data_IF_017402138859
#
_entry.id   IF_017402138859
#
_cell.length_a   1.000
_cell.length_b   1.000
_cell.length_c   1.000
_cell.angle_alpha   90.00
_cell.angle_beta   90.00
_cell.angle_gamma   90.00
#
_symmetry.space_group_name_H-M   'P 1'
#
loop_
_entity.id
_entity.type
_entity.pdbx_description
1 polymer ?
#
# COMPACT_ATOMS: atom_id res chain seq x y z
N UNK A 1 62.06 -45.53 31.38
CA UNK A 1 60.12 -45.32 30.66
C UNK A 1 59.82 -43.93 30.84
N UNK A 2 59.32 -43.70 32.66
CA UNK A 2 59.03 -42.49 32.69
C UNK A 2 59.73 -41.10 31.77
N UNK A 3 61.53 -41.24 32.53
CA UNK A 3 61.55 -40.03 31.95
C UNK A 3 61.94 -39.63 30.09
N UNK A 4 61.27 -40.98 29.47
CA UNK A 4 61.15 -40.75 27.79
C UNK A 4 60.03 -40.48 27.23
N UNK A 5 58.93 -40.80 28.09
CA UNK A 5 57.30 -40.66 28.02
C UNK A 5 57.15 -38.84 28.05
N UNK A 6 58.35 -38.41 29.41
CA UNK A 6 58.05 -37.16 29.32
C UNK A 6 58.79 -36.14 28.28
N UNK A 7 60.05 -36.76 27.66
CA UNK A 7 60.67 -36.08 26.97
C UNK A 7 59.76 -36.22 25.31
N UNK A 8 59.03 -37.09 25.08
CA UNK A 8 57.73 -37.53 24.26
C UNK A 8 56.92 -35.98 24.30
N UNK A 9 56.31 -36.15 25.11
CA UNK A 9 55.19 -34.71 25.74
C UNK A 9 55.76 -33.61 25.45
N UNK A 10 56.99 -33.03 25.98
CA UNK A 10 57.35 -31.90 25.74
C UNK A 10 57.87 -31.38 24.07
N UNK A 11 58.29 -32.44 23.31
CA UNK A 11 58.59 -32.54 22.08
C UNK A 11 56.79 -32.26 21.44
N UNK A 12 55.89 -33.00 21.84
CA UNK A 12 54.78 -32.78 21.32
C UNK A 12 53.92 -31.42 21.52
N UNK A 13 54.56 -31.13 22.73
CA UNK A 13 54.03 -29.75 23.34
C UNK A 13 54.56 -28.31 22.41
N UNK A 14 55.70 -28.59 21.94
CA UNK A 14 56.69 -27.29 21.45
C UNK A 14 56.16 -27.52 19.83
N UNK A 15 55.96 -28.88 19.65
CA UNK A 15 54.99 -28.71 18.14
C UNK A 15 53.75 -28.49 17.91
N UNK A 16 53.06 -29.01 19.11
CA UNK A 16 51.98 -27.76 19.50
C UNK A 16 51.84 -26.40 19.35
N UNK A 17 52.71 -25.48 20.05
CA UNK A 17 52.92 -24.12 19.93
C UNK A 17 53.40 -23.21 18.93
N UNK A 18 54.42 -24.89 18.24
CA UNK A 18 54.67 -24.04 16.79
C UNK A 18 53.69 -23.96 15.66
N UNK A 19 52.67 -24.59 16.12
CA UNK A 19 51.24 -25.00 14.99
C UNK A 19 50.78 -23.82 15.69
N UNK A 20 50.71 -23.48 16.63
CA UNK A 20 49.69 -22.35 17.24
C UNK A 20 50.33 -20.95 16.59
N UNK A 21 51.79 -20.91 16.46
CA UNK A 21 52.84 -19.76 15.94
C UNK A 21 52.70 -19.50 14.45
N UNK A 22 52.09 -20.61 13.73
CA UNK A 22 52.30 -20.51 12.39
C UNK A 22 50.96 -20.38 11.56
N UNK A 23 49.85 -20.73 12.72
CA UNK A 23 48.44 -20.25 12.24
C UNK A 23 48.24 -18.87 12.20
N UNK A 24 49.10 -18.14 12.76
CA UNK A 24 49.45 -16.93 13.08
C UNK A 24 49.97 -15.63 12.35
N UNK A 25 50.07 -16.05 11.03
CA UNK A 25 50.39 -14.58 9.55
C UNK A 25 50.51 -15.38 8.77
N UNK A 26 48.96 -14.86 8.38
CA UNK A 26 48.65 -15.23 6.93
C UNK A 26 47.45 -14.35 6.49
N UNK A 27 47.18 -13.54 7.07
CA UNK A 27 45.62 -12.56 6.73
C UNK A 27 46.32 -11.00 6.42
N UNK A 28 47.34 -11.08 6.25
CA UNK A 28 48.00 -9.46 5.65
C UNK A 28 47.85 -9.46 4.27
N UNK A 29 46.69 -9.36 3.37
CA UNK A 29 46.58 -9.86 2.23
C UNK A 29 44.80 -9.75 1.59
N UNK A 30 44.22 -8.55 1.75
CA UNK A 30 43.39 -8.16 0.84
C UNK A 30 42.74 -9.39 1.17
N UNK A 31 41.04 -9.36 2.48
CA UNK A 31 40.41 -9.23 3.17
C UNK A 31 39.05 -8.10 2.73
N UNK A 32 38.28 -7.75 1.93
CA UNK A 32 37.52 -6.67 1.58
C UNK A 32 37.16 -5.90 3.10
N UNK A 33 36.84 -5.67 3.59
CA UNK A 33 36.15 -4.59 4.62
C UNK A 33 34.83 -5.01 4.73
N UNK A 34 34.70 -6.42 5.05
CA UNK A 34 33.32 -6.36 5.35
C UNK A 34 32.52 -5.58 6.09
N UNK A 35 32.78 -4.12 5.96
CA UNK A 35 32.07 -2.79 6.44
C UNK A 35 30.47 -3.39 6.48
N UNK A 36 30.26 -3.48 8.31
CA UNK A 36 28.88 -4.25 8.69
C UNK A 36 27.80 -3.62 8.94
N UNK A 37 26.59 -3.77 8.94
CA UNK A 37 25.38 -2.56 9.92
C UNK A 37 26.11 -2.32 10.96
N UNK A 38 26.14 -1.41 11.84
CA UNK A 38 25.76 -1.03 13.13
C UNK A 38 25.19 -1.32 13.65
N UNK A 39 25.83 -2.23 15.11
CA UNK A 39 25.91 -3.43 16.13
C UNK A 39 24.09 -2.87 16.47
N UNK A 40 23.81 -1.81 16.62
CA UNK A 40 22.42 -1.14 17.45
C UNK A 40 21.43 -1.82 16.07
N UNK A 41 21.75 -1.76 14.95
CA UNK A 41 21.00 -1.60 13.52
C UNK A 41 20.73 -3.25 13.67
N UNK A 42 21.52 -4.23 13.90
CA UNK A 42 21.59 -5.57 13.76
C UNK A 42 20.49 -6.10 14.84
N UNK A 43 20.68 -5.54 16.38
CA UNK A 43 19.96 -5.55 17.10
C UNK A 43 18.63 -5.36 17.18
N UNK A 44 18.36 -4.61 16.54
CA UNK A 44 16.90 -3.84 16.59
C UNK A 44 16.13 -4.83 15.48
N UNK A 45 16.72 -5.38 14.27
CA UNK A 45 16.58 -6.55 13.23
C UNK A 45 16.10 -7.95 13.80
N UNK A 46 17.12 -8.33 14.67
CA UNK A 46 16.87 -8.95 15.44
C UNK A 46 15.39 -8.99 16.38
N UNK A 47 15.18 -7.94 17.27
CA UNK A 47 14.14 -7.50 18.18
C UNK A 47 12.93 -7.59 16.96
N UNK A 48 13.02 -6.90 16.13
CA UNK A 48 11.41 -7.04 14.55
C UNK A 48 11.34 -8.23 14.65
N UNK A 49 12.58 -9.28 13.73
CA UNK A 49 12.16 -10.66 13.53
C UNK A 49 11.60 -11.27 14.84
N UNK A 50 12.24 -11.23 15.92
CA UNK A 50 11.69 -11.99 17.07
C UNK A 50 9.58 -11.60 17.26
N UNK A 51 9.76 -10.18 17.04
CA UNK A 51 8.56 -9.57 18.04
C UNK A 51 7.30 -9.98 16.81
N UNK A 52 7.68 -9.50 15.77
CA UNK A 52 6.82 -9.84 14.51
C UNK A 52 6.72 -11.61 13.87
N UNK A 53 7.53 -12.48 14.84
CA UNK A 53 7.80 -13.71 13.80
C UNK A 53 8.33 -14.20 12.50
N UNK A 54 9.18 -13.07 12.18
CA UNK A 54 9.93 -13.46 10.92
C UNK A 54 10.67 -14.40 10.68
N UNK A 55 10.27 -15.54 10.11
CA UNK A 55 10.90 -16.85 10.08
C UNK A 55 12.27 -16.96 9.19
N UNK A 56 13.18 -17.36 10.03
CA UNK A 56 15.20 -17.60 9.44
C UNK A 56 14.93 -17.14 7.98
N UNK A 57 13.70 -17.90 7.54
CA UNK A 57 14.08 -18.36 5.57
C UNK A 57 14.22 -16.95 4.96
N UNK A 58 13.22 -16.23 5.99
CA UNK A 58 13.34 -14.74 5.08
C UNK A 58 14.56 -13.43 5.51
N UNK A 59 14.17 -13.94 7.15
CA UNK A 59 15.79 -12.62 7.94
C UNK A 59 16.66 -13.60 8.48
N UNK A 60 17.81 -14.18 7.90
CA UNK A 60 19.01 -14.73 7.94
C UNK A 60 19.99 -13.74 8.70
N UNK A 61 19.66 -14.23 9.78
CA UNK A 61 21.35 -13.54 10.41
C UNK A 61 22.54 -13.85 10.87
N UNK A 62 22.64 -15.07 10.17
CA UNK A 62 23.91 -15.93 9.64
C UNK A 62 24.55 -15.21 8.92
N UNK A 63 24.20 -14.36 7.88
CA UNK A 63 24.42 -13.52 6.49
C UNK A 63 24.33 -12.42 6.68
N UNK A 64 24.80 -11.42 6.06
CA UNK A 64 25.20 -9.83 6.23
C UNK A 64 23.84 -9.57 5.20
N UNK A 65 23.04 -8.61 6.15
CA UNK A 65 21.55 -8.45 5.96
C UNK A 65 21.49 -7.49 4.55
N UNK A 66 22.56 -6.43 4.23
CA UNK A 66 22.32 -5.77 3.21
C UNK A 66 22.59 -6.76 1.84
N UNK A 67 23.63 -7.62 1.67
CA UNK A 67 24.80 -7.89 0.72
C UNK A 67 23.77 -9.79 0.51
N UNK A 68 23.28 -10.39 1.77
CA UNK A 68 22.95 -11.75 1.56
C UNK A 68 21.55 -12.01 1.78
N UNK A 69 21.01 -11.16 2.07
CA UNK A 69 19.56 -11.81 2.63
C UNK A 69 18.72 -11.71 0.84
N UNK A 70 18.08 -13.11 1.58
CA UNK A 70 17.87 -13.47 -0.04
C UNK A 70 16.50 -13.17 -0.64
N UNK A 71 17.20 -12.81 -2.24
CA UNK A 71 16.19 -12.84 -3.38
C UNK A 71 15.86 -14.22 -3.83
N UNK A 72 14.46 -14.59 -2.99
CA UNK A 72 13.56 -15.76 -3.48
C UNK A 72 13.21 -15.16 -4.70
N UNK A 73 13.39 -15.21 -5.97
CA UNK A 73 12.69 -15.64 -7.12
C UNK A 73 12.35 -14.28 -7.64
N UNK A 74 12.62 -13.78 -8.73
CA UNK A 74 12.72 -12.46 -9.40
C UNK A 74 11.19 -11.21 -9.52
N UNK A 75 10.36 -12.23 -8.33
CA UNK A 75 9.17 -11.35 -8.06
C UNK A 75 8.91 -10.50 -6.69
N UNK A 76 9.89 -11.07 -5.59
CA UNK A 76 10.09 -10.01 -4.31
C UNK A 76 11.35 -9.28 -4.21
N UNK A 77 11.22 -7.68 -4.09
CA UNK A 77 12.11 -6.80 -3.85
C UNK A 77 12.53 -6.90 -2.34
N UNK A 78 13.84 -7.10 -2.22
CA UNK A 78 14.01 -6.99 -1.16
C UNK A 78 13.72 -6.39 0.58
N UNK A 79 13.12 -6.68 0.99
CA UNK A 79 12.27 -5.98 2.26
C UNK A 79 12.83 -5.29 3.08
N UNK A 80 14.52 -5.01 3.17
CA UNK A 80 15.25 -4.48 3.63
C UNK A 80 16.29 -3.92 2.81
N UNK A 81 16.51 -2.56 2.68
CA UNK A 81 17.40 -1.77 1.69
C UNK A 81 18.35 -1.12 2.63
N UNK A 82 19.64 -1.14 2.50
CA UNK A 82 20.72 -0.70 3.00
C UNK A 82 21.21 0.65 2.57
N UNK A 83 21.96 1.43 2.82
CA UNK A 83 23.07 2.38 2.13
C UNK A 83 23.98 2.99 2.62
N UNK A 84 25.09 3.15 1.95
CA UNK A 84 26.31 3.24 2.50
C UNK A 84 26.24 4.66 2.76
N UNK A 85 26.90 5.39 3.97
CA UNK A 85 26.57 6.70 4.21
C UNK A 85 27.53 7.79 5.14
N UNK A 86 28.22 8.37 4.53
CA UNK A 86 29.61 9.20 5.20
C UNK A 86 29.22 9.86 5.92
N UNK A 87 29.35 10.29 7.54
CA UNK A 87 29.21 11.08 8.17
C UNK A 87 30.49 12.34 8.39
N UNK A 88 30.10 13.26 8.28
CA UNK A 88 31.15 14.12 9.06
C UNK A 88 30.83 14.90 10.48
N UNK A 89 31.77 14.36 11.19
CA UNK A 89 31.74 14.77 11.94
C UNK A 89 32.33 16.63 12.37
N UNK A 90 31.78 17.42 13.22
CA UNK A 90 32.38 18.92 13.19
C UNK A 90 33.31 19.05 13.84
N UNK A 91 34.19 18.48 14.00
CA UNK A 91 35.80 18.57 15.31
C UNK A 91 36.76 17.11 14.02
N UNK A 92 36.04 16.51 13.14
CA UNK A 92 37.46 16.16 12.95
C UNK A 92 37.34 15.80 10.85
N UNK A 93 38.61 15.75 10.99
CA UNK A 93 39.04 15.64 9.29
C UNK A 93 38.70 14.05 8.92
N UNK A 94 38.30 12.93 9.61
CA UNK A 94 38.24 11.46 8.90
C UNK A 94 36.53 11.71 8.78
N UNK A 95 36.22 11.54 7.74
CA UNK A 95 34.85 11.05 7.06
C UNK A 95 34.80 9.51 7.88
N UNK A 96 33.63 9.28 8.64
CA UNK A 96 33.25 7.44 8.87
C UNK A 96 31.96 7.42 7.96
N UNK A 97 32.67 6.23 7.04
CA UNK A 97 31.45 5.83 6.17
C UNK A 97 30.97 4.48 6.87
N UNK A 98 29.77 4.33 7.06
CA UNK A 98 28.82 2.73 7.72
C UNK A 98 27.87 2.68 6.70
N UNK A 99 27.40 1.14 6.68
CA UNK A 99 26.13 0.97 6.14
C UNK A 99 24.90 1.05 6.92
N UNK A 100 23.90 1.71 6.35
CA UNK A 100 22.54 1.80 7.14
C UNK A 100 21.37 1.45 6.79
N UNK A 101 20.30 1.25 7.67
CA UNK A 101 18.74 0.31 6.92
C UNK A 101 18.14 1.49 6.59
N UNK A 102 17.89 1.84 5.49
CA UNK A 102 17.19 3.58 4.91
C UNK A 102 15.90 2.73 4.35
N UNK A 103 15.61 1.89 4.04
CA UNK A 103 14.01 0.69 3.44
C UNK A 103 13.48 -0.24 4.69
N UNK A 104 12.44 -0.25 5.14
CA UNK A 104 12.10 -1.72 5.33
C UNK A 104 10.39 -1.46 4.60
N UNK A 105 10.91 -2.98 3.86
CA UNK A 105 9.02 -3.07 3.46
C UNK A 105 8.67 -4.01 4.29
N UNK A 106 8.07 -4.38 5.03
CA UNK A 106 6.77 -5.79 5.71
C UNK A 106 5.82 -6.32 4.96
N UNK A 107 5.58 -6.71 3.98
CA UNK A 107 4.92 -7.47 2.93
C UNK A 107 4.55 -8.99 3.48
N UNK A 108 3.96 -9.35 4.03
CA UNK A 108 3.38 -10.66 4.38
C UNK A 108 2.01 -10.81 5.53
N UNK A 109 1.19 -12.16 5.14
CA UNK A 109 0.10 -12.65 5.88
C UNK A 109 1.22 -13.31 6.63
N UNK A 110 2.30 -13.84 7.03
CA UNK A 110 2.89 -14.60 8.19
C UNK A 110 3.49 -13.77 9.44
N UNK A 111 3.36 -12.64 9.44
CA UNK A 111 3.80 -11.85 10.46
C UNK A 111 2.72 -11.34 10.97
N UNK A 112 3.26 -11.50 12.28
CA UNK A 112 2.44 -11.46 14.14
C UNK A 112 3.15 -10.55 15.06
N UNK A 113 1.70 -9.89 15.64
CA UNK A 113 2.36 -9.32 16.83
C UNK A 113 2.80 -7.85 16.77
N UNK A 114 2.98 -7.24 17.96
CA UNK A 114 2.90 -5.91 17.75
C UNK A 114 4.13 -4.99 17.35
N UNK A 115 3.86 -3.75 16.53
CA UNK A 115 5.09 -2.88 15.87
C UNK A 115 5.94 -2.59 17.21
N UNK A 116 7.19 -3.38 16.65
CA UNK A 116 8.39 -3.31 17.60
C UNK A 116 8.90 -2.16 17.85
N UNK A 117 9.22 -1.45 19.10
CA UNK A 117 9.76 -0.46 19.65
C UNK A 117 11.45 -0.71 19.12
N UNK A 118 12.24 -1.89 18.33
CA UNK A 118 13.47 -1.47 18.05
C UNK A 118 13.49 -0.60 16.74
N UNK A 119 12.25 -0.79 15.64
CA UNK A 119 12.19 0.42 14.85
C UNK A 119 13.02 2.05 15.11
N UNK A 120 12.60 2.32 16.56
CA UNK A 120 13.25 3.42 17.06
C UNK A 120 14.67 3.44 16.78
N UNK A 121 15.58 2.44 16.45
CA UNK A 121 16.84 2.44 16.86
C UNK A 121 17.64 2.25 15.23
N UNK A 122 17.03 2.61 14.32
CA UNK A 122 17.04 2.74 12.64
C UNK A 122 16.87 4.13 11.98
N UNK A 123 17.53 4.95 12.81
CA UNK A 123 17.77 6.16 12.89
C UNK A 123 17.67 6.88 11.57
N UNK A 124 18.80 6.02 10.63
CA UNK A 124 18.95 6.61 9.35
C UNK A 124 17.49 5.95 8.35
N UNK A 125 16.18 5.50 8.77
CA UNK A 125 15.40 4.83 8.09
C UNK A 125 14.47 5.88 7.16
N UNK A 126 14.57 5.99 5.82
CA UNK A 126 14.01 6.57 5.25
C UNK A 126 12.54 6.60 4.40
N UNK A 127 12.26 4.82 4.39
CA UNK A 127 11.21 4.72 4.10
C UNK A 127 10.42 3.03 5.05
N UNK A 128 9.09 3.57 5.25
CA UNK A 128 8.57 2.61 6.47
C UNK A 128 7.54 1.99 5.44
N UNK A 129 7.49 1.03 4.88
CA UNK A 129 5.70 0.00 4.66
C UNK A 129 5.45 -0.74 5.34
N UNK A 130 4.49 -0.89 5.82
CA UNK A 130 4.09 -1.84 6.47
C UNK A 130 2.50 -2.23 6.46
N UNK A 131 1.71 -3.22 5.97
CA UNK A 131 0.45 -3.52 4.76
C UNK A 131 0.73 -4.99 5.04
N UNK A 132 -1.21 -5.24 5.19
CA UNK A 132 -1.65 -6.46 4.99
C UNK A 132 -2.27 -6.96 4.33
N UNK A 133 -1.96 -8.46 3.59
CA UNK A 133 -2.16 -8.55 2.20
C UNK A 133 -3.21 -9.44 2.65
N UNK A 134 -4.44 -9.85 3.43
CA UNK A 134 -5.45 -11.30 3.27
C UNK A 134 -6.94 -10.71 2.90
N UNK A 135 -6.74 -11.08 1.68
CA UNK A 135 -7.87 -12.74 1.93
C UNK A 135 -7.85 -13.47 0.55
N UNK A 136 -6.99 -14.45 0.57
CA UNK A 136 -7.34 -15.54 0.16
C UNK A 136 -8.46 -16.44 0.47
N UNK A 137 -8.90 -16.97 -0.04
CA UNK A 137 -10.18 -17.79 -0.26
C UNK A 137 -10.62 -18.65 1.55
N UNK A 138 -12.01 -18.65 1.77
CA UNK A 138 -12.51 -19.44 3.20
C UNK A 138 -12.56 -20.99 1.73
N UNK A 139 -11.75 -21.99 2.43
CA UNK A 139 -11.51 -22.99 2.53
C UNK A 139 -10.43 -23.76 3.58
N UNK A 140 -9.33 -22.96 3.32
CA UNK A 140 -8.28 -23.44 4.48
C UNK A 140 -8.04 -22.35 5.63
N UNK A 141 -8.88 -21.07 5.86
CA UNK A 141 -8.72 -20.65 6.63
C UNK A 141 -8.70 -20.78 8.24
N UNK A 142 -9.05 -22.07 8.45
CA UNK A 142 -9.27 -22.34 9.78
C UNK A 142 -7.91 -22.45 10.87
N UNK A 143 -6.88 -22.47 10.28
CA UNK A 143 -5.74 -22.48 10.97
C UNK A 143 -4.48 -21.23 10.94
N UNK A 144 -4.79 -20.25 10.63
CA UNK A 144 -3.64 -19.16 10.43
C UNK A 144 -4.80 -17.76 10.59
N UNK A 145 -4.32 -17.29 12.04
CA UNK A 145 -4.69 -15.71 12.38
C UNK A 145 -3.23 -15.38 12.43
N UNK A 146 -3.40 -14.46 11.42
CA UNK A 146 -1.90 -13.15 10.89
C UNK A 146 -2.66 -11.77 11.19
N UNK A 147 -2.14 -10.76 12.32
CA UNK A 147 -2.57 -10.00 12.11
C UNK A 147 -1.21 -8.83 12.75
N UNK A 148 -0.76 -7.91 12.46
CA UNK A 148 0.12 -7.09 13.52
C UNK A 148 -0.87 -6.08 14.24
N UNK A 149 -0.71 -6.05 15.29
CA UNK A 149 -1.69 -5.07 16.17
C UNK A 149 -1.11 -4.28 17.25
N UNK A 150 -1.95 -3.51 17.74
CA UNK A 150 -1.72 -2.28 18.97
C UNK A 150 -0.99 -0.93 18.41
N UNK A 151 -1.26 -0.42 19.50
CA UNK A 151 -0.66 1.48 19.10
C UNK A 151 1.01 1.62 18.28
N UNK A 152 0.93 2.61 17.87
CA UNK A 152 2.04 2.74 17.49
C UNK A 152 3.19 3.19 18.52
N UNK A 153 4.14 2.87 18.68
CA UNK A 153 5.34 3.34 19.76
C UNK A 153 5.84 4.61 19.77
N UNK A 154 5.74 5.09 20.58
CA UNK A 154 6.65 6.46 21.16
C UNK A 154 7.37 6.42 20.24
N UNK A 155 8.46 5.74 20.18
CA UNK A 155 10.10 5.52 19.65
C UNK A 155 10.02 6.02 18.15
N UNK A 156 8.41 5.89 17.19
CA UNK A 156 8.58 6.40 15.85
C UNK A 156 8.90 8.11 15.59
N UNK A 157 8.79 8.83 16.66
CA UNK A 157 9.39 9.95 16.88
C UNK A 157 11.18 10.05 16.51
N UNK A 158 11.74 9.06 17.12
CA UNK A 158 13.58 9.27 16.57
C UNK A 158 13.81 9.13 15.20
N UNK A 159 12.75 8.60 14.27
CA UNK A 159 12.87 8.54 13.16
C UNK A 159 12.88 9.55 12.01
N UNK A 160 14.12 10.43 12.21
CA UNK A 160 13.36 11.90 11.59
C UNK A 160 13.81 12.11 10.40
N UNK A 161 14.79 10.82 10.07
CA UNK A 161 14.87 11.36 8.72
C UNK A 161 14.26 10.41 7.51
N UNK A 162 12.86 10.18 7.87
CA UNK A 162 11.87 9.22 7.44
C UNK A 162 11.35 10.20 6.34
N UNK A 163 10.68 9.94 4.85
CA UNK A 163 10.19 10.55 4.14
C UNK A 163 9.15 9.63 3.47
N UNK A 164 8.72 9.14 3.99
CA UNK A 164 7.69 7.95 3.81
C UNK A 164 7.35 6.61 4.49
N UNK A 165 5.96 7.02 5.37
CA UNK A 165 5.41 6.41 6.21
C UNK A 165 4.26 5.99 6.16
N UNK A 166 3.81 4.59 5.42
CA UNK A 166 2.94 4.09 5.58
C UNK A 166 2.02 2.58 6.09
N UNK A 167 1.28 2.53 6.86
CA UNK A 167 0.92 1.57 7.50
C UNK A 167 -0.62 1.52 7.74
N UNK A 168 -1.20 0.10 7.07
CA UNK A 168 -2.19 0.31 6.58
C UNK A 168 -2.90 -0.79 7.11
N UNK A 169 -4.54 -0.76 7.86
CA UNK A 169 -4.90 -2.34 8.01
C UNK A 169 -4.47 -2.97 9.31
N UNK A 170 -4.13 -1.74 10.58
CA UNK A 170 -3.57 -2.46 11.52
C UNK A 170 -4.83 -2.22 12.31
N UNK A 171 -4.64 -4.19 13.14
CA UNK A 171 -5.63 -4.40 13.85
C UNK A 171 -5.48 -3.39 15.41
N UNK A 172 -6.24 -2.96 16.04
CA UNK A 172 -6.58 -2.79 17.40
C UNK A 172 -5.25 -1.46 17.64
N UNK A 173 -5.29 -0.78 16.32
CA UNK A 173 -3.97 0.77 15.98
C UNK A 173 -5.19 1.63 17.39
N UNK A 174 -5.97 1.55 17.36
CA UNK A 174 -7.28 2.25 18.50
C UNK A 174 -6.38 2.79 18.79
N UNK A 175 -6.81 4.69 19.45
CA UNK A 175 -5.84 5.50 19.96
C UNK A 175 -5.82 6.50 19.46
N UNK A 176 -4.80 8.08 20.04
CA UNK A 176 -4.52 8.91 19.35
C UNK A 176 -4.09 8.82 17.77
N UNK A 177 -3.60 9.81 17.12
CA UNK A 177 -2.72 9.95 16.15
C UNK A 177 -1.08 9.57 16.54
N UNK A 178 -0.53 8.46 15.41
CA UNK A 178 0.90 8.77 16.01
C UNK A 178 1.65 9.91 16.08
N UNK A 179 2.87 9.25 17.18
CA UNK A 179 3.50 10.67 17.86
C UNK A 179 4.62 10.93 16.47
N UNK A 180 4.32 11.05 15.40
CA UNK A 180 5.33 12.10 13.96
C UNK A 180 5.49 13.12 13.84
N UNK A 181 5.41 13.82 15.15
CA UNK A 181 5.37 15.37 14.98
C UNK A 181 6.79 15.91 15.18
N UNK A 182 7.90 15.19 15.16
CA UNK A 182 9.28 15.16 15.11
C UNK A 182 10.08 15.08 13.61
N UNK A 183 8.81 14.37 12.88
CA UNK A 183 9.79 13.36 11.29
C UNK A 183 9.19 15.10 10.07
N UNK A 184 10.25 16.03 10.46
CA UNK A 184 10.27 17.13 9.80
C UNK A 184 10.59 16.84 8.11
N UNK A 185 11.10 15.88 7.96
CA UNK A 185 11.66 15.46 6.52
C UNK A 185 10.34 14.58 5.58
N UNK A 186 9.51 14.36 6.39
CA UNK A 186 8.18 13.39 5.61
C UNK A 186 7.41 13.96 4.81
N UNK A 187 7.56 13.51 3.65
CA UNK A 187 6.75 13.93 2.35
C UNK A 187 5.56 13.27 2.12
N UNK A 188 5.54 11.56 2.30
CA UNK A 188 4.23 10.72 2.62
C UNK A 188 4.00 10.04 3.69
N UNK A 189 2.64 10.18 4.01
CA UNK A 189 2.12 9.62 4.98
C UNK A 189 0.98 8.87 4.42
N UNK A 190 0.65 7.61 4.97
CA UNK A 190 -0.81 6.57 4.71
C UNK A 190 -0.96 5.96 5.55
N UNK A 191 -1.68 6.36 6.92
CA UNK A 191 -2.44 5.56 7.72
C UNK A 191 -4.23 5.40 7.60
N UNK A 192 -4.81 4.93 6.50
CA UNK A 192 -5.61 4.67 6.13
C UNK A 192 -5.68 3.06 6.63
N UNK A 193 -7.21 2.62 7.40
CA UNK A 193 -7.67 1.62 7.17
C UNK A 193 -7.21 1.28 8.73
N UNK A 194 -6.93 1.74 9.85
CA UNK A 194 -6.61 1.76 11.07
C UNK A 194 -7.15 1.80 12.44
N UNK A 195 -8.64 2.47 12.06
CA UNK A 195 -9.59 2.88 13.27
C UNK A 195 -9.11 4.07 14.02
N UNK A 196 -8.27 4.85 13.73
CA UNK A 196 -7.52 5.86 14.76
C UNK A 196 -8.71 6.35 15.56
N UNK A 197 -8.51 7.09 16.39
CA UNK A 197 -9.68 8.13 16.98
C UNK A 197 -8.93 9.61 17.64
N UNK A 198 -10.06 10.03 18.20
CA UNK A 198 -9.54 11.42 19.08
C UNK A 198 -9.20 12.39 17.38
N UNK A 199 -8.56 13.80 17.94
CA UNK A 199 -7.99 15.08 17.23
C UNK A 199 -6.97 14.77 16.16
N UNK A 200 -6.66 15.36 15.11
CA UNK A 200 -5.17 15.20 14.59
C UNK A 200 -4.35 16.37 15.67
N UNK A 201 -3.36 16.41 15.96
CA UNK A 201 -2.00 16.97 16.52
C UNK A 201 -1.94 18.73 15.42
N UNK A 202 -2.06 19.39 16.46
CA UNK A 202 -1.71 20.60 15.72
C UNK A 202 -0.07 20.97 15.08
N UNK A 203 0.39 20.15 15.99
CA UNK A 203 2.04 19.61 15.59
C UNK A 203 2.19 19.13 14.26
N UNK A 204 1.17 18.48 13.26
CA UNK A 204 0.75 18.63 12.03
C UNK A 204 1.90 20.27 11.41
N UNK A 205 1.32 21.06 11.60
CA UNK A 205 2.16 22.27 11.15
C UNK A 205 3.43 22.01 10.85
N UNK A 206 4.60 21.59 11.90
CA UNK A 206 5.78 21.33 11.82
C UNK A 206 6.06 20.17 10.73
N UNK A 207 5.23 19.75 10.19
CA UNK A 207 5.46 18.48 9.07
C UNK A 207 5.79 19.85 7.62
N UNK A 208 6.50 20.24 7.63
CA UNK A 208 6.44 21.32 6.22
C UNK A 208 7.07 20.90 4.73
N UNK A 209 7.54 20.00 5.03
CA UNK A 209 7.76 18.92 3.46
C UNK A 209 6.44 17.94 2.94
N UNK A 210 5.51 17.42 3.59
CA UNK A 210 4.08 16.36 3.46
C UNK A 210 4.16 17.24 2.63
N UNK A 211 3.50 16.22 1.21
CA UNK A 211 3.09 16.31 -0.21
C UNK A 211 1.62 15.80 -0.14
N UNK A 212 1.49 14.57 0.30
CA UNK A 212 0.78 13.53 0.55
C UNK A 212 0.41 12.77 1.48
N UNK A 213 -0.48 12.83 1.49
CA UNK A 213 -1.09 12.57 3.12
C UNK A 213 -3.04 11.48 2.60
N UNK A 214 -2.99 10.61 3.61
CA UNK A 214 -4.12 9.56 3.65
C UNK A 214 -4.14 8.98 5.17
N UNK A 215 -5.61 9.71 5.59
CA UNK A 215 -5.72 9.48 6.94
C UNK A 215 -7.47 8.93 6.72
N UNK A 216 -7.77 8.53 5.68
CA UNK A 216 -9.32 7.81 5.58
C UNK A 216 -9.15 6.72 6.01
N UNK A 217 -10.59 6.04 6.22
CA UNK A 217 -11.08 5.03 7.11
C UNK A 217 -10.50 4.46 8.19
N UNK A 218 -10.77 6.04 9.41
CA UNK A 218 -10.15 6.44 10.71
C UNK A 218 -11.48 7.24 11.27
N UNK A 219 -11.25 7.20 12.29
CA UNK A 219 -12.79 7.59 13.38
C UNK A 219 -12.33 9.10 14.09
N UNK A 220 -11.90 9.80 13.47
CA UNK A 220 -11.10 10.84 13.86
C UNK A 220 -12.22 12.25 14.37
N UNK A 221 -12.15 13.01 15.08
CA UNK A 221 -13.36 13.62 16.49
C UNK A 221 -13.08 15.21 15.60
N UNK A 222 -12.04 15.89 15.09
CA UNK A 222 -11.67 16.83 14.41
C UNK A 222 -10.32 16.84 13.31
N UNK A 223 -10.45 17.68 12.45
CA UNK A 223 -9.67 17.69 11.48
C UNK A 223 -9.14 18.93 10.89
N UNK A 224 -9.41 19.88 12.03
CA UNK A 224 -9.10 21.26 12.02
C UNK A 224 -7.48 21.68 11.95
N UNK A 225 -6.60 20.68 12.32
CA UNK A 225 -5.22 20.85 12.52
C UNK A 225 -4.72 20.42 10.99
N UNK A 226 -5.56 19.48 10.53
CA UNK A 226 -4.85 19.06 9.40
C UNK A 226 -4.02 19.97 8.52
N UNK A 227 -2.90 19.51 7.64
CA UNK A 227 -2.22 20.93 6.95
C UNK A 227 -3.54 21.66 5.87
N UNK A 228 -3.10 22.75 5.35
CA UNK A 228 -4.55 23.49 4.27
C UNK A 228 -4.48 22.37 3.00
N UNK A 229 -4.34 21.75 2.90
CA UNK A 229 -3.98 20.95 1.92
C UNK A 229 -4.93 19.22 2.25
N UNK A 230 -5.11 19.19 3.43
CA UNK A 230 -5.71 18.05 4.12
C UNK A 230 -7.31 18.70 5.24
N UNK A 231 -6.93 19.72 5.38
CA UNK A 231 -8.09 20.51 5.32
C UNK A 231 -8.87 20.82 3.91
N UNK A 232 -9.93 19.83 3.59
CA UNK A 232 -10.64 20.26 2.58
C UNK A 232 -10.77 21.76 2.48
N UNK A 233 -9.63 22.44 1.54
CA UNK A 233 -10.50 23.29 1.26
C UNK A 233 -12.28 22.76 1.36
N UNK A 234 -13.06 23.44 1.56
CA UNK A 234 -14.42 23.36 1.97
C UNK A 234 -15.18 22.91 0.52
N UNK A 235 -14.73 22.79 -0.13
CA UNK A 235 -15.27 21.22 -0.92
C UNK A 235 -15.57 19.88 -0.14
N UNK A 236 -16.15 20.69 1.11
CA UNK A 236 -17.45 20.03 1.48
C UNK A 236 -18.27 20.62 -0.37
N UNK A 237 -19.16 19.64 -0.99
CA UNK A 237 -19.30 20.24 -2.39
C UNK A 237 -20.80 20.92 -1.97
N UNK A 238 -20.26 22.06 -2.63
CA UNK A 238 -21.22 23.65 -2.97
C UNK A 238 -22.97 23.04 -1.84
N UNK A 239 -23.32 21.55 -2.49
CA UNK A 239 -24.39 21.19 -2.05
C UNK A 239 -25.03 20.87 -0.71
N UNK A 240 -23.73 20.20 0.02
CA UNK A 240 -23.57 20.43 1.55
C UNK A 240 -23.96 21.34 2.06
N UNK A 241 -24.01 22.50 1.61
CA UNK A 241 -24.11 23.78 2.38
C UNK A 241 -25.56 23.80 1.96
N UNK A 242 -26.56 24.32 3.17
CA UNK A 242 -27.98 24.59 3.62
C UNK A 242 -28.25 25.52 2.71
N UNK A 243 -29.09 26.15 1.42
CA UNK A 243 -29.16 27.02 0.74
C UNK A 243 -28.01 27.87 -0.60
N UNK A 244 -27.76 26.92 -1.40
CA UNK A 244 -27.08 27.52 -2.49
C UNK A 244 -27.50 26.92 -3.91
N UNK A 245 -27.55 26.88 -4.61
CA UNK A 245 -27.23 27.03 -6.32
C UNK A 245 -25.84 26.49 -6.87
N UNK A 246 -25.75 25.15 -7.74
CA UNK A 246 -24.97 24.88 -8.27
C UNK A 246 -24.44 25.37 -9.33
N UNK A 247 -23.13 26.85 -9.07
CA UNK A 247 -22.83 27.59 -10.40
C UNK A 247 -21.85 27.41 -10.78
N UNK A 248 -21.58 25.92 -11.45
CA UNK A 248 -20.29 25.86 -12.49
C UNK A 248 -20.61 25.08 -14.14
N UNK A 249 -20.19 25.75 -14.86
CA UNK A 249 -19.99 25.34 -16.17
C UNK A 249 -19.33 24.47 -16.57
N UNK A 250 -18.91 22.63 -16.73
CA UNK A 250 -18.86 21.69 -16.47
C UNK A 250 -17.23 21.89 -17.91
N UNK A 251 -16.37 21.55 -17.40
CA UNK A 251 -15.33 21.35 -18.52
C UNK A 251 -14.59 20.34 -18.10
N UNK A 252 -15.58 19.32 -18.08
CA UNK A 252 -15.06 17.89 -18.38
C UNK A 252 -15.31 17.42 -19.74
N UNK A 253 -14.58 17.12 -20.54
CA UNK A 253 -14.58 16.17 -21.60
C UNK A 253 -15.77 14.76 -21.07
N UNK A 254 -16.89 14.60 -22.22
CA UNK A 254 -18.14 14.44 -21.94
C UNK A 254 -18.71 13.39 -22.92
N UNK A 255 -19.02 11.89 -22.67
CA UNK A 255 -19.75 11.58 -24.11
C UNK A 255 -20.94 11.26 -23.59
N UNK A 256 -21.92 11.22 -24.99
CA UNK A 256 -22.96 10.71 -24.79
C UNK A 256 -23.39 9.35 -25.24
N UNK A 257 -24.20 8.73 -24.11
CA UNK A 257 -24.41 6.86 -24.82
C UNK A 257 -25.44 6.67 -24.08
N UNK A 258 -26.74 6.18 -25.09
CA UNK A 258 -27.85 5.91 -24.42
C UNK A 258 -28.88 7.21 -24.26
N UNK A 259 -28.47 8.20 -24.26
CA UNK A 259 -29.03 9.69 -24.24
C UNK A 259 -28.29 9.84 -22.95
N UNK A 260 -27.29 9.03 -22.28
CA UNK A 260 -27.13 9.74 -21.25
C UNK A 260 -25.85 10.34 -21.01
N UNK A 261 -25.40 11.36 -20.49
CA UNK A 261 -24.47 12.20 -20.31
C UNK A 261 -23.52 11.50 -19.27
N UNK A 262 -22.29 10.90 -19.99
CA UNK A 262 -20.70 10.34 -18.75
C UNK A 262 -20.07 11.41 -18.59
N UNK A 263 -19.60 11.93 -17.60
CA UNK A 263 -18.08 12.75 -17.71
C UNK A 263 -16.78 11.70 -17.41
N UNK A 264 -16.24 12.23 -18.25
CA UNK A 264 -14.74 11.47 -18.02
C UNK A 264 -14.22 11.47 -17.25
N UNK A 265 -13.44 10.31 -16.35
CA UNK A 265 -12.96 10.48 -15.49
C UNK A 265 -11.00 10.71 -15.74
N UNK A 266 -10.72 12.24 -15.87
CA UNK A 266 -8.96 12.44 -16.64
C UNK A 266 -8.08 12.47 -15.83
N UNK A 267 -8.40 12.18 -14.38
CA UNK A 267 -7.13 11.74 -13.33
C UNK A 267 -6.22 10.62 -13.92
N UNK A 268 -4.60 11.29 -13.77
CA UNK A 268 -4.00 10.51 -14.10
C UNK A 268 -2.93 9.63 -13.20
N UNK A 269 -3.29 9.79 -11.80
CA UNK A 269 -2.62 9.27 -10.31
C UNK A 269 -3.12 8.63 -9.50
N UNK A 270 -2.89 7.75 -9.12
CA UNK A 270 -3.96 6.70 -8.34
C UNK A 270 -3.43 6.04 -7.16
N UNK A 271 -2.35 6.05 -6.12
CA UNK A 271 -1.77 5.25 -5.04
C UNK A 271 -2.17 6.15 -3.96
N UNK A 272 -2.34 7.37 -3.56
CA UNK A 272 -3.18 7.42 -2.82
C UNK A 272 -3.90 8.70 -3.04
N UNK A 273 -5.54 9.04 -3.73
CA UNK A 273 -5.91 9.86 -3.93
C UNK A 273 -7.39 10.23 -3.72
N UNK A 274 -7.88 11.61 -3.47
CA UNK A 274 -9.08 11.83 -3.57
C UNK A 274 -9.04 12.89 -4.35
N UNK A 275 -10.36 12.82 -5.43
CA UNK A 275 -10.57 14.00 -6.56
C UNK A 275 -11.77 14.47 -6.63
N UNK A 276 -12.77 15.32 -6.65
CA UNK A 276 -14.06 15.44 -7.30
C UNK A 276 -13.89 16.44 -8.42
N UNK A 277 -14.93 15.38 -9.23
CA UNK A 277 -15.07 16.11 -10.21
C UNK A 277 -15.59 17.27 -10.80
N UNK A 278 -15.47 17.62 -11.96
CA UNK A 278 -15.74 19.17 -11.85
C UNK A 278 -17.11 19.32 -12.23
N UNK A 279 -17.76 18.43 -12.06
CA UNK A 279 -19.43 18.95 -11.74
C UNK A 279 -19.93 18.82 -10.50
N UNK A 280 -18.78 18.29 -9.97
CA UNK A 280 -19.22 18.60 -8.27
C UNK A 280 -20.13 17.38 -8.05
N UNK A 281 -20.59 16.44 -9.05
CA UNK A 281 -21.59 15.41 -8.71
C UNK A 281 -21.00 14.04 -8.61
N UNK A 282 -19.99 14.18 -8.66
CA UNK A 282 -19.17 12.92 -8.34
C UNK A 282 -18.06 13.26 -7.72
N UNK A 283 -17.32 12.14 -6.31
CA UNK A 283 -15.95 12.29 -5.99
C UNK A 283 -15.26 10.56 -6.17
N UNK A 284 -14.09 10.57 -6.10
CA UNK A 284 -13.43 9.07 -5.53
C UNK A 284 -12.58 9.15 -5.21
N UNK A 285 -12.10 7.92 -4.48
CA UNK A 285 -11.03 7.82 -3.97
C UNK A 285 -10.70 6.71 -4.13
N UNK A 286 -8.69 6.50 -4.25
CA UNK A 286 -7.85 5.37 -4.71
C UNK A 286 -6.97 5.29 -3.38
N UNK A 287 -6.77 3.70 -3.37
CA UNK A 287 -5.94 3.15 -1.97
C UNK A 287 -5.28 2.33 -2.71
N UNK A 288 -3.84 2.08 -2.59
CA UNK A 288 -2.73 1.18 -2.69
C UNK A 288 -1.37 1.16 -4.09
N UNK A 289 -0.73 0.57 -3.31
CA UNK A 289 0.61 0.40 -4.75
C UNK A 289 0.60 -0.78 -5.23
N UNK A 290 0.61 -0.77 -6.89
CA UNK A 290 1.10 -2.11 -7.40
C UNK A 290 2.48 -3.18 -6.97
N UNK A 291 2.44 -3.99 -6.04
CA UNK A 291 3.28 -4.72 -5.56
C UNK A 291 4.56 -5.10 -6.57
N UNK A 292 5.61 -4.76 -6.37
CA UNK A 292 6.99 -5.30 -7.75
C UNK A 292 6.49 -4.42 -8.72
N UNK A 293 5.56 -3.69 -8.72
CA UNK A 293 5.24 -2.87 -10.12
C UNK A 293 6.00 -1.43 -10.78
N UNK A 294 6.20 -1.45 -11.63
CA UNK A 294 7.35 -0.24 -12.25
C UNK A 294 6.81 0.77 -11.87
N UNK A 295 7.58 1.64 -11.58
CA UNK A 295 7.44 2.84 -11.01
C UNK A 295 6.47 3.96 -12.32
N UNK A 296 5.97 3.67 -13.09
CA UNK A 296 5.04 4.21 -13.77
C UNK A 296 3.58 3.74 -14.44
N UNK A 297 3.56 2.59 -13.47
CA UNK A 297 2.26 1.48 -13.51
C UNK A 297 0.99 2.79 -13.45
N UNK A 298 0.21 2.15 -14.53
CA UNK A 298 -1.12 3.67 -15.01
C UNK A 298 -2.09 3.20 -13.89
N UNK A 299 -3.15 3.86 -13.48
CA UNK A 299 -4.43 3.40 -12.98
C UNK A 299 -5.16 3.64 -13.94
N UNK A 300 -5.18 3.60 -15.03
CA UNK A 300 -6.03 4.16 -16.27
C UNK A 300 -5.71 2.29 -17.38
N UNK A 301 -6.34 1.72 -17.18
CA UNK A 301 -6.41 0.61 -18.72
C UNK A 301 -7.12 0.89 -19.67
N UNK A 302 -6.37 1.25 -21.34
CA UNK A 302 -6.97 1.69 -22.23
C UNK A 302 -7.08 0.10 -23.23
N UNK A 303 -7.91 0.51 -24.10
CA UNK A 303 -8.46 -0.52 -24.78
C UNK A 303 -7.78 -0.95 -25.77
N UNK A 304 -7.37 -1.50 -26.70
CA UNK A 304 -7.17 -1.57 -27.96
C UNK A 304 -8.77 -1.83 -28.90
N UNK A 305 -8.82 -1.19 -30.25
CA UNK A 305 -9.56 -1.17 -30.54
C UNK A 305 -10.57 -2.34 -30.61
N UNK A 306 -11.38 -2.20 -29.72
CA UNK A 306 -12.86 -2.67 -29.47
C UNK A 306 -13.76 -3.05 -30.46
N UNK A 307 -13.76 -3.15 -32.14
CA UNK A 307 -14.47 -3.12 -32.79
C UNK A 307 -15.75 -3.97 -33.51
N UNK A 308 -16.45 -4.48 -31.75
CA UNK A 308 -17.50 -4.86 -32.31
C UNK A 308 -18.61 -4.96 -30.45
N UNK A 309 -18.30 -3.75 -29.90
CA UNK A 309 -18.67 -3.48 -28.46
C UNK A 309 -20.19 -2.53 -28.65
N UNK A 310 -21.10 -2.94 -28.48
CA UNK A 310 -22.24 -1.69 -28.22
C UNK A 310 -22.00 -0.31 -27.34
N UNK A 311 -21.75 0.23 -27.39
CA UNK A 311 -21.54 1.43 -26.89
C UNK A 311 -20.08 1.40 -26.44
N UNK A 312 -19.20 0.78 -27.19
CA UNK A 312 -17.46 1.08 -27.14
C UNK A 312 -16.78 2.24 -26.88
N UNK A 313 -17.50 3.46 -26.77
CA UNK A 313 -16.98 4.52 -26.21
C UNK A 313 -17.06 4.48 -25.11
N UNK A 314 -17.91 3.48 -23.83
CA UNK A 314 -17.40 3.86 -22.39
C UNK A 314 -16.56 2.71 -22.12
N UNK A 315 -16.15 2.00 -23.29
CA UNK A 315 -15.33 0.80 -22.93
C UNK A 315 -13.49 1.21 -23.37
N UNK A 316 -13.24 2.12 -23.97
CA UNK A 316 -12.47 2.06 -24.71
C UNK A 316 -11.08 2.43 -23.34
N UNK A 317 -11.42 3.05 -22.05
CA UNK A 317 -10.73 3.01 -21.22
C UNK A 317 -11.60 2.49 -19.55
N UNK A 318 -10.58 2.06 -18.71
CA UNK A 318 -11.28 2.12 -17.58
C UNK A 318 -10.19 1.77 -16.12
N UNK A 319 -10.88 2.63 -14.92
CA UNK A 319 -9.92 2.97 -13.73
C UNK A 319 -9.88 1.27 -13.37
N UNK A 320 -8.32 1.52 -12.56
CA UNK A 320 -7.95 0.01 -12.13
C UNK A 320 -7.19 0.63 -11.11
N UNK A 321 -7.16 -0.12 -9.93
CA UNK A 321 -6.26 0.20 -8.77
C UNK A 321 -5.75 -1.49 -8.03
N UNK A 322 -4.67 -0.96 -7.31
CA UNK A 322 -4.09 -2.55 -6.77
C UNK A 322 -5.03 -2.84 -5.52
N UNK A 323 -5.54 -2.41 -4.55
CA UNK A 323 -6.23 -2.42 -3.65
C UNK A 323 -7.72 -2.03 -3.02
N UNK A 324 -7.65 -0.73 -3.57
CA UNK A 324 -9.42 -0.22 -3.19
C UNK A 324 -9.55 1.37 -3.96
N UNK A 325 -10.48 1.35 -4.61
CA UNK A 325 -11.25 2.33 -5.46
C UNK A 325 -12.61 1.96 -5.31
N UNK A 326 -12.68 3.56 -4.87
CA UNK A 326 -14.44 4.20 -4.03
C UNK A 326 -14.62 5.09 -5.02
N UNK A 327 -16.24 5.06 -5.47
CA UNK A 327 -16.97 5.94 -5.80
C UNK A 327 -17.86 6.89 -5.37
N UNK A 328 -17.97 8.25 -4.89
CA UNK A 328 -18.89 8.72 -4.31
C UNK A 328 -19.89 8.98 -5.54
N UNK A 329 -21.45 9.48 -5.50
CA UNK A 329 -22.43 10.09 -5.64
C UNK A 329 -22.46 10.85 -5.00
N UNK A 330 -22.47 12.16 -5.17
CA UNK A 330 -22.64 13.69 -4.70
C UNK A 330 -24.17 13.94 -4.36
N UNK A 331 -24.36 14.99 -3.37
CA UNK A 331 -25.92 15.73 -3.90
C UNK A 331 -27.16 14.53 -3.98
N UNK A 332 -27.50 13.76 -3.82
CA UNK A 332 -28.38 12.86 -4.40
C UNK A 332 -29.69 13.01 -3.04
N UNK A 333 -30.60 12.85 -3.71
CA UNK A 333 -32.09 12.91 -2.60
C UNK A 333 -31.86 11.62 -1.63
N UNK A 334 -32.83 11.64 -0.62
CA UNK A 334 -32.77 10.76 0.03
C UNK A 334 -33.81 9.72 -0.73
N UNK A 335 -33.52 8.44 -0.57
CA UNK A 335 -34.22 8.14 -1.79
C UNK A 335 -33.54 6.82 -2.19
N UNK A 336 -34.14 5.87 -3.20
CA UNK A 336 -33.76 4.42 -3.72
C UNK A 336 -32.94 5.30 -5.23
N UNK A 337 -32.20 4.38 -5.38
CA UNK A 337 -31.40 4.63 -7.08
C UNK A 337 -31.37 3.44 -7.14
N UNK A 338 -31.44 3.19 -8.34
CA UNK A 338 -30.39 2.17 -9.39
C UNK A 338 -29.20 2.15 -9.84
N UNK A 339 -28.21 1.58 -9.63
CA UNK A 339 -26.85 1.74 -9.70
C UNK A 339 -26.41 0.79 -10.55
N UNK A 340 -25.96 1.38 -12.16
CA UNK A 340 -25.80 0.59 -13.13
C UNK A 340 -23.95 0.32 -13.12
N UNK A 341 -23.42 -0.45 -13.51
CA UNK A 341 -21.99 -0.99 -13.08
C UNK A 341 -21.44 -1.35 -14.64
N UNK A 342 -20.57 -0.82 -15.18
CA UNK A 342 -20.07 -1.19 -16.49
C UNK A 342 -18.84 -1.66 -16.70
N UNK A 343 -18.59 -2.98 -16.80
CA UNK A 343 -17.27 -3.61 -16.96
C UNK A 343 -16.91 -4.23 -18.28
N UNK A 344 -15.72 -4.11 -18.87
CA UNK A 344 -15.04 -4.99 -19.77
C UNK A 344 -13.39 -5.17 -18.96
N UNK A 345 -13.65 -6.83 -19.64
CA UNK A 345 -12.00 -6.98 -19.19
C UNK A 345 -11.18 -6.53 -20.53
N UNK A 346 -10.41 -5.80 -20.60
CA UNK A 346 -9.45 -4.96 -21.43
C UNK A 346 -7.55 -5.08 -21.37
N UNK A 347 -7.79 -5.78 -20.04
CA UNK A 347 -6.48 -5.77 -19.91
C UNK A 347 -6.19 -7.28 -20.19
N UNK A 348 -6.58 -8.14 -19.93
CA UNK A 348 -6.12 -9.76 -19.87
C UNK A 348 -7.08 -10.12 -21.67
N UNK A 349 -6.19 -10.99 -21.99
CA UNK A 349 -6.52 -11.01 -23.67
C UNK A 349 -6.91 -12.37 -23.71
N UNK A 350 -7.26 -12.70 -24.39
CA UNK A 350 -7.71 -14.19 -24.86
C UNK A 350 -7.21 -15.19 -26.03
N UNK A 351 -6.34 -15.57 -25.85
CA UNK A 351 -5.84 -16.67 -26.96
C UNK A 351 -4.58 -17.70 -26.01
N UNK A 352 -3.68 -18.14 -27.09
CA UNK A 352 -2.41 -18.51 -26.92
C UNK A 352 -1.37 -17.63 -26.33
N UNK A 353 -1.46 -16.35 -25.40
CA UNK A 353 -0.38 -15.47 -25.23
C UNK A 353 -0.42 -15.63 -23.44
N UNK A 354 0.72 -15.27 -23.42
CA UNK A 354 1.52 -15.24 -21.49
C UNK A 354 -0.23 -14.80 -20.68
N UNK A 355 -1.14 -13.34 -21.17
CA UNK A 355 -2.13 -12.55 -20.65
C UNK A 355 -2.92 -13.27 -20.66
N UNK A 356 -3.33 -14.24 -21.06
CA UNK A 356 -4.55 -15.57 -20.88
C UNK A 356 -4.54 -16.52 -19.44
N UNK A 357 -3.29 -16.27 -18.97
CA UNK A 357 -3.58 -16.24 -18.16
C UNK A 357 -3.56 -16.15 -16.36
N UNK A 358 -4.27 -14.85 -16.92
CA UNK A 358 -4.11 -13.71 -16.09
C UNK A 358 -5.82 -13.63 -15.57
N UNK A 359 -5.94 -13.85 -14.04
CA UNK A 359 -6.83 -13.80 -13.39
C UNK A 359 -7.39 -12.67 -12.72
N UNK A 360 -8.62 -11.76 -12.69
CA UNK A 360 -8.74 -11.01 -12.07
C UNK A 360 -10.29 -11.21 -11.52
N UNK A 361 -9.65 -10.70 -10.02
CA UNK A 361 -11.02 -11.08 -9.27
C UNK A 361 -11.03 -10.07 -8.13
N UNK A 362 -12.32 -9.31 -8.21
CA UNK A 362 -12.21 -8.39 -6.85
C UNK A 362 -14.40 -8.32 -6.31
N UNK A 363 -14.11 -7.75 -4.96
CA UNK A 363 -15.43 -7.67 -4.27
C UNK A 363 -15.84 -6.32 -4.63
N UNK A 364 -17.08 -5.59 -4.95
CA UNK A 364 -17.82 -4.28 -4.90
C UNK A 364 -18.79 -4.59 -3.79
N UNK A 365 -19.06 -3.22 -3.27
CA UNK A 365 -19.84 -3.00 -1.95
C UNK A 365 -20.91 -1.65 -2.30
N UNK A 366 -21.93 -1.44 -2.26
CA UNK A 366 -22.62 -0.34 -2.85
C UNK A 366 -23.14 0.06 -0.58
N UNK A 367 -23.26 1.21 -0.71
CA UNK A 367 -23.35 1.43 0.54
C UNK A 367 -22.92 0.10 1.94
N UNK A 368 -22.07 0.24 1.82
CA UNK A 368 -21.01 -0.54 2.65
C UNK A 368 -21.44 -2.37 2.73
N UNK A 369 -22.55 -2.32 1.88
CA UNK A 369 -23.04 -4.09 1.77
C UNK A 369 -22.97 -4.23 0.69
N UNK A 370 -22.24 -5.59 0.54
CA UNK A 370 -21.42 -6.19 -0.64
C UNK A 370 -22.53 -6.87 -1.56
N UNK A 371 -22.39 -6.04 -2.71
CA UNK A 371 -23.37 -6.61 -3.86
C UNK A 371 -22.89 -7.71 -4.54
N UNK A 372 -21.16 -7.30 -4.76
CA UNK A 372 -20.74 -8.62 -5.69
C UNK A 372 -19.64 -9.20 -4.76
N UNK A 373 -19.22 -10.93 -5.06
CA UNK A 373 -18.47 -11.44 -4.28
C UNK A 373 -17.67 -11.84 -5.03
N UNK A 374 -16.28 -11.82 -5.13
CA UNK A 374 -15.28 -12.69 -6.08
C UNK A 374 -15.45 -12.47 -7.34
N UNK A 375 -15.74 -11.43 -7.68
CA UNK A 375 -16.34 -10.76 -8.96
C UNK A 375 -15.13 -11.14 -10.19
N UNK A 376 -15.50 -11.71 -11.22
CA UNK A 376 -14.44 -12.11 -12.45
C UNK A 376 -15.14 -11.36 -13.27
N UNK A 377 -14.64 -10.54 -14.04
CA UNK A 377 -15.54 -10.11 -15.10
C UNK A 377 -15.57 -10.86 -16.48
N UNK A 378 -13.99 -11.50 -16.71
CA UNK A 378 -13.81 -12.73 -17.83
C UNK A 378 -15.32 -13.52 -17.67
N UNK A 379 -15.21 -14.58 -16.94
CA UNK A 379 -16.22 -15.22 -16.47
C UNK A 379 -17.94 -14.81 -16.38
N UNK A 380 -17.90 -13.63 -15.94
CA UNK A 380 -18.97 -13.18 -16.54
C UNK A 380 -19.49 -12.69 -17.48
N UNK A 381 -18.54 -12.40 -18.51
CA UNK A 381 -18.57 -11.94 -19.80
C UNK A 381 -18.84 -12.91 -21.08
N UNK A 382 -18.22 -14.14 -20.12
CA UNK A 382 -17.78 -14.98 -21.09
C UNK A 382 -16.64 -14.77 -22.15
N UNK A 383 -16.15 -14.41 -21.73
CA UNK A 383 -14.62 -13.73 -22.82
C UNK A 383 -13.73 -12.54 -21.94
N UNK A 384 -12.91 -11.97 -22.69
CA UNK A 384 -12.32 -10.92 -22.86
C UNK A 384 -13.17 -9.81 -23.89
N UNK A 385 -12.65 -8.58 -23.25
CA UNK A 385 -13.18 -7.32 -24.59
C UNK A 385 -14.60 -7.37 -25.12
N UNK A 386 -15.33 -8.10 -23.42
CA UNK A 386 -16.98 -7.82 -23.97
C UNK A 386 -17.64 -6.98 -22.38
N UNK A 387 -18.58 -6.45 -22.63
CA UNK A 387 -19.35 -5.74 -21.54
C UNK A 387 -20.12 -6.41 -20.99
N UNK A 388 -20.21 -6.34 -19.71
CA UNK A 388 -20.92 -6.87 -18.76
C UNK A 388 -21.42 -5.75 -17.67
N UNK A 389 -23.01 -5.65 -17.27
CA UNK A 389 -23.79 -4.43 -16.73
C UNK A 389 -23.93 -5.24 -15.56
N UNK A 390 -24.19 -4.97 -14.46
CA UNK A 390 -24.54 -5.66 -13.23
C UNK A 390 -25.52 -4.25 -12.81
N UNK A 391 -26.53 -4.13 -12.43
CA UNK A 391 -27.81 -3.54 -11.56
C UNK A 391 -28.30 -3.63 -9.96
N UNK A 392 -28.08 -2.97 -9.67
CA UNK A 392 -27.91 -3.07 -8.24
C UNK A 392 -29.24 -1.96 -7.42
N UNK A 393 -29.90 -1.69 -6.52
CA UNK A 393 -30.89 -0.91 -6.02
C UNK A 393 -30.06 -0.45 -4.46
N UNK A 394 -29.92 0.74 -4.27
CA UNK A 394 -29.41 1.38 -3.33
C UNK A 394 -30.38 2.75 -2.85
N UNK A 395 -30.38 2.73 -1.23
CA UNK A 395 -30.42 3.70 -0.40
C UNK A 395 -29.70 4.75 -0.18
N UNK A 396 -30.25 5.81 -0.37
CA UNK A 396 -29.23 6.96 0.06
C UNK A 396 -29.91 7.60 1.05
N UNK A 397 -29.72 7.73 1.76
CA UNK A 397 -30.05 8.63 2.91
C UNK A 397 -29.60 9.85 3.33
N UNK A 398 -28.21 9.90 3.45
CA UNK A 398 -27.84 11.26 4.29
C UNK A 398 -26.58 11.86 2.55
N UNK A 399 -27.41 12.59 1.56
CA UNK A 399 -26.92 13.09 0.12
C UNK A 399 -26.00 12.13 -0.37
N UNK A 400 -25.24 11.05 -0.16
CA UNK A 400 -24.47 10.93 -0.50
C UNK A 400 -24.12 8.88 -1.26
N UNK A 401 -24.20 8.66 -1.98
CA UNK A 401 -23.94 7.30 -2.42
C UNK A 401 -22.66 6.87 -2.29
N UNK A 402 -22.07 5.68 -1.96
CA UNK A 402 -20.78 4.83 -2.15
C UNK A 402 -20.93 3.92 -2.41
N UNK A 403 -19.81 3.81 -3.40
CA UNK A 403 -19.63 2.52 -4.23
C UNK A 403 -18.14 1.97 -4.39
N UNK A 404 -17.89 1.37 -3.60
CA UNK A 404 -16.65 0.45 -3.39
C UNK A 404 -16.02 -0.58 -3.95
N UNK A 405 -15.47 -1.00 -4.38
CA UNK A 405 -14.22 -2.06 -5.55
C UNK A 405 -13.04 -1.68 -4.79
N UNK A 406 -13.14 -3.58 -3.86
CA UNK A 406 -12.08 -3.85 -3.46
C UNK A 406 -11.47 -5.02 -3.43
N UNK A 407 -9.87 -5.15 -3.58
CA UNK A 407 -9.31 -6.59 -3.96
C UNK A 407 -8.80 -6.80 -2.87
N UNK A 408 -9.83 -8.17 -3.11
CA UNK A 408 -8.75 -8.94 -1.53
C UNK A 408 -7.98 -10.07 -1.65
N UNK A 409 -7.02 -9.75 -2.45
CA UNK A 409 -5.63 -10.75 -3.05
C UNK A 409 -6.11 -11.51 -3.34
N UNK A 410 -6.69 -12.01 -4.50
CA UNK A 410 -7.03 -12.65 -5.83
C UNK A 410 -7.21 -12.24 -7.00
N UNK A 411 -6.70 -13.68 -7.41
CA UNK A 411 -5.82 -13.38 -9.01
C UNK A 411 -4.91 -13.17 -8.74
N UNK A 412 -4.53 -12.84 -10.62
CA UNK A 412 -2.92 -12.53 -10.68
C UNK A 412 -2.68 -11.45 -10.58
N UNK A 413 -1.11 -11.29 -9.76
CA UNK A 413 -0.73 -9.87 -9.75
C UNK A 413 0.25 -9.57 -10.67
N UNK A 414 1.03 -10.18 -10.88
CA UNK A 414 2.05 -10.12 -12.08
C UNK A 414 1.95 -10.38 -13.63
N UNK A 415 0.62 -10.77 -14.23
CA UNK A 415 0.24 -11.02 -15.28
C UNK A 415 -1.08 -10.45 -15.81
N UNK A 416 -0.64 -9.80 -17.33
CA UNK A 416 0.54 -10.14 -18.07
C UNK A 416 1.69 -9.46 -17.60
N UNK A 417 1.36 -8.12 -17.05
CA UNK A 417 2.43 -7.15 -16.48
C UNK A 417 2.23 -7.02 -15.07
N UNK A 418 3.05 -6.80 -14.25
CA UNK A 418 3.01 -5.81 -12.79
C UNK A 418 2.46 -4.87 -12.89
N UNK A 419 0.95 -4.54 -12.24
CA UNK A 419 1.01 -3.36 -11.58
C UNK A 419 -0.45 -3.55 -12.61
N UNK A 420 -1.08 -4.44 -13.31
CA UNK A 420 -2.46 -4.18 -13.49
C UNK A 420 -3.77 -5.00 -12.85
N UNK A 421 -3.22 -5.47 -11.52
CA UNK A 421 -4.52 -6.32 -10.71
C UNK A 421 -5.21 -5.34 -9.94
N UNK A 422 -6.05 -5.83 -9.24
CA UNK A 422 -7.32 -4.99 -8.11
C UNK A 422 -8.55 -4.91 -9.12
N UNK A 423 -9.11 -4.09 -8.53
CA UNK A 423 -10.97 -4.02 -9.33
C UNK A 423 -10.49 -3.37 -10.85
N UNK A 424 -11.41 -3.26 -11.58
CA UNK A 424 -11.54 -2.21 -13.13
C UNK A 424 -12.84 -2.19 -13.16
N UNK A 425 -12.88 -0.83 -13.38
CA UNK A 425 -14.51 0.09 -13.80
C UNK A 425 -14.81 0.60 -14.86
N UNK A 426 -15.22 0.60 -15.58
CA UNK A 426 -15.24 1.34 -17.10
C UNK A 426 -16.15 2.56 -16.60
N UNK A 427 -17.51 2.49 -16.45
CA UNK A 427 -18.34 3.07 -16.07
C UNK A 427 -19.15 3.29 -15.03
N UNK A 428 -19.94 4.03 -14.40
CA UNK A 428 -20.83 4.29 -13.49
C UNK A 428 -22.23 5.11 -13.79
N UNK A 429 -23.51 4.20 -13.88
CA UNK A 429 -24.29 5.36 -13.97
C UNK A 429 -25.71 5.16 -12.58
N UNK A 430 -26.07 6.49 -12.37
CA UNK A 430 -26.94 5.86 -10.92
C UNK A 430 -28.24 6.89 -11.32
N UNK A 431 -29.07 6.43 -11.17
CA UNK A 431 -30.49 6.86 -12.16
C UNK A 431 -31.63 6.78 -10.69
N UNK A 432 -32.45 7.68 -10.26
CA UNK A 432 -33.56 7.81 -9.08
C UNK A 432 -34.60 6.57 -9.08
N UNK A 433 -34.64 5.73 -8.64
CA UNK A 433 -36.03 4.97 -8.98
C UNK A 433 -37.24 5.67 -9.35
N UNK A 434 -38.24 4.97 -9.63
CA UNK A 434 -39.80 5.43 -9.26
C UNK A 434 -39.77 6.57 -8.17
N UNK A 435 -40.09 7.77 -8.20
CA UNK A 435 -41.07 7.90 -7.32
C UNK A 435 -42.08 8.05 -7.32
N UNK A 436 -43.10 6.94 -7.01
CA UNK A 436 -44.42 7.80 -6.35
C UNK A 436 -44.61 8.65 -5.47
N UNK A 437 -44.42 9.65 -5.98
CA UNK A 437 -44.87 10.99 -5.52
C UNK A 437 -46.45 10.90 -5.01
N UNK A 438 -47.01 10.40 -4.25
CA UNK A 438 -48.25 10.78 -3.22
C UNK A 438 -48.05 12.62 -3.13
N UNK A 439 -48.39 13.09 -3.63
CA UNK A 439 -48.71 14.64 -3.37
C UNK A 439 -49.61 14.54 -2.52
N UNK A 440 -49.58 14.72 -1.00
CA UNK A 440 -50.75 15.29 -0.26
C UNK A 440 -50.80 16.79 0.56
#
# INVERSE_FOLDING_TARGET
MRAAVQAALRRAMFFFLLLAATLNCSLEGRGAHAQTLPKEEIEALQQIASKLKIPETLWNFSVNPCTQWIKVDSNYTHNVTCQEITTTTTNATVNTTAWHVVKIVLESNIMQGPIPRGLGKLVELRSLAVYHLKRMSLLHAILMRTFMEGPFPPEFSSLQKLTQLRVTDLKNAGGSFPPIEKLSDLEELDLSFNNLTGEIPKSFENLGRLTTMDISYNTFTDLSSAPPNCEQESRIASCLKKDLPCDGTPKSESVIVDGNEYERDTSVEGTSKYEVSSSGKWAYSSTGYFIGGRSDASFVAEATPLSAIPNAELYKAARLNPLSLKYYGLCLQPGNYTVKLHFAEIVFTSGATFGSLGRRVFDVLIQGNKVLRDFNIVAAANGTGKEVIRNFTALVEVGTLEIHFVWSGKGTNSIPDRGVYGPLISAISVTPGIFHTSCV
#
